data_IF_510410214083
#
_entry.id   IF_510410214083
#
_cell.length_a   1.000
_cell.length_b   1.000
_cell.length_c   1.000
_cell.angle_alpha   90.00
_cell.angle_beta   90.00
_cell.angle_gamma   90.00
#
_symmetry.space_group_name_H-M   'P 1'
#
loop_
_entity.id
_entity.type
_entity.pdbx_description
1 polymer ?
#
# COMPACT_ATOMS: atom_id res chain seq x y z
N UNK A 1 21.23 -55.01 3.29
CA UNK A 1 19.58 -55.47 3.26
C UNK A 1 19.57 -56.73 3.62
N UNK A 2 19.24 -56.66 5.66
CA UNK A 2 18.52 -58.14 5.87
C UNK A 2 16.94 -58.00 5.71
N UNK A 3 16.55 -58.67 5.02
CA UNK A 3 15.20 -59.38 4.49
C UNK A 3 15.08 -60.65 5.34
N UNK A 4 13.46 -60.18 5.94
CA UNK A 4 12.81 -61.54 6.75
C UNK A 4 13.33 -63.19 6.09
N UNK A 5 12.94 -64.10 6.59
CA UNK A 5 13.96 -65.54 6.15
C UNK A 5 12.68 -65.87 4.69
N UNK A 6 11.55 -65.39 5.07
CA UNK A 6 9.98 -65.72 3.82
C UNK A 6 10.32 -64.67 3.21
N UNK A 7 10.76 -63.87 3.15
CA UNK A 7 11.06 -62.77 1.84
C UNK A 7 11.78 -62.50 0.72
N UNK A 8 11.43 -62.75 -0.39
CA UNK A 8 12.48 -63.16 -1.51
C UNK A 8 12.35 -62.16 -2.02
N UNK A 9 13.69 -61.16 -2.27
CA UNK A 9 13.63 -59.47 -2.81
C UNK A 9 13.52 -60.28 -4.69
N UNK A 10 12.53 -59.38 -5.09
CA UNK A 10 12.27 -60.01 -6.99
C UNK A 10 12.79 -58.82 -8.16
N UNK A 11 12.72 -57.64 -7.33
CA UNK A 11 13.45 -56.60 -8.29
C UNK A 11 13.80 -55.44 -7.37
N UNK A 12 14.80 -54.34 -7.98
CA UNK A 12 14.83 -53.12 -7.01
C UNK A 12 14.57 -51.82 -8.31
N UNK A 13 14.02 -51.30 -8.64
CA UNK A 13 13.70 -50.29 -9.74
C UNK A 13 13.69 -49.12 -8.79
N UNK A 14 14.45 -48.43 -9.54
CA UNK A 14 15.35 -47.93 -10.47
C UNK A 14 16.65 -49.19 -10.01
N UNK A 15 17.62 -49.67 -10.74
CA UNK A 15 18.35 -50.76 -10.98
C UNK A 15 19.90 -50.32 -10.52
N UNK A 16 20.04 -48.81 -11.01
CA UNK A 16 21.05 -47.61 -10.87
C UNK A 16 20.24 -46.17 -10.25
N UNK A 17 21.29 -45.75 -9.86
CA UNK A 17 21.04 -44.37 -9.00
C UNK A 17 22.27 -43.46 -9.28
N UNK A 18 22.33 -42.50 -9.95
CA UNK A 18 23.39 -41.78 -10.23
C UNK A 18 23.77 -40.72 -8.93
N UNK A 19 24.39 -40.97 -8.31
CA UNK A 19 25.31 -39.75 -7.31
C UNK A 19 26.18 -39.15 -7.66
N UNK A 20 26.01 -37.76 -7.61
CA UNK A 20 26.82 -36.75 -8.00
C UNK A 20 27.50 -36.23 -6.44
N UNK A 21 29.07 -37.11 -6.29
CA UNK A 21 29.87 -36.71 -4.85
C UNK A 21 30.26 -35.06 -5.49
N UNK A 22 30.44 -34.24 -4.12
CA UNK A 22 30.96 -32.87 -4.41
C UNK A 22 31.60 -32.43 -3.36
N UNK A 23 32.69 -31.43 -2.41
CA UNK A 23 33.09 -31.15 -1.51
C UNK A 23 31.77 -29.83 -1.22
N UNK A 24 31.75 -30.38 0.03
CA UNK A 24 30.40 -28.86 0.55
C UNK A 24 31.84 -28.30 0.88
N UNK A 25 30.88 -27.02 1.05
CA UNK A 25 32.00 -25.59 1.35
C UNK A 25 30.73 -24.70 2.14
N UNK A 26 31.55 -23.43 2.68
CA UNK A 26 30.68 -22.90 2.81
C UNK A 26 30.50 -21.75 2.43
N UNK A 27 29.08 -20.61 2.21
CA UNK A 27 29.21 -19.17 1.40
C UNK A 27 28.43 -19.02 2.41
N UNK A 28 28.75 -17.49 2.16
CA UNK A 28 27.29 -16.21 2.60
C UNK A 28 26.69 -16.00 1.73
N UNK A 29 25.45 -15.52 1.62
CA UNK A 29 24.67 -15.57 0.78
C UNK A 29 23.44 -14.44 0.77
N UNK A 30 23.21 -13.62 0.16
CA UNK A 30 22.35 -12.68 0.92
C UNK A 30 20.86 -13.20 1.37
N UNK A 31 19.88 -12.78 1.55
CA UNK A 31 18.79 -12.97 2.24
C UNK A 31 17.86 -12.56 1.69
N UNK A 32 16.98 -13.45 1.06
CA UNK A 32 16.04 -12.74 0.31
C UNK A 32 14.66 -12.71 0.71
N UNK A 33 13.56 -12.05 1.32
CA UNK A 33 12.47 -12.32 2.01
C UNK A 33 11.26 -12.68 0.91
N UNK A 34 10.54 -13.78 1.72
CA UNK A 34 9.71 -14.77 0.96
C UNK A 34 8.59 -14.13 1.51
N UNK A 35 7.53 -13.49 1.25
CA UNK A 35 6.23 -13.03 1.40
C UNK A 35 5.11 -14.13 0.48
N UNK A 36 4.10 -14.63 1.77
CA UNK A 36 2.62 -15.29 1.01
C UNK A 36 1.50 -14.30 1.03
N UNK A 37 0.45 -13.85 0.44
CA UNK A 37 -0.69 -13.41 0.54
C UNK A 37 -0.08 -11.64 0.44
N UNK A 38 -1.63 -10.53 0.68
CA UNK A 38 -1.12 -9.48 0.35
C UNK A 38 -1.35 -8.57 1.89
N UNK A 39 -1.65 -7.93 2.05
CA UNK A 39 -1.94 -6.90 3.60
C UNK A 39 -3.33 -7.00 3.14
N UNK A 40 -4.02 -6.24 4.40
CA UNK A 40 -5.34 -6.35 4.15
C UNK A 40 -5.71 -4.97 2.94
N UNK A 41 -6.90 -4.85 2.42
CA UNK A 41 -7.64 -3.91 1.37
C UNK A 41 -7.40 -2.92 2.33
N UNK A 42 -7.01 -1.60 1.65
CA UNK A 42 -6.17 -0.40 2.25
C UNK A 42 -4.92 -0.38 3.06
N UNK A 43 -4.31 -1.65 2.99
CA UNK A 43 -3.21 -1.53 3.09
C UNK A 43 -1.57 -1.70 2.85
N UNK A 44 -0.61 -1.50 2.74
CA UNK A 44 0.63 -1.31 2.13
C UNK A 44 1.52 -1.69 2.81
N UNK A 45 2.57 -2.18 2.69
CA UNK A 45 4.01 -2.89 2.96
C UNK A 45 4.81 -1.19 2.38
N UNK A 46 5.21 -0.24 3.28
CA UNK A 46 6.25 0.94 3.20
C UNK A 46 7.47 0.37 3.13
N UNK A 47 7.64 -0.53 4.03
CA UNK A 47 8.86 -0.65 4.76
C UNK A 47 9.13 -2.17 5.07
N UNK A 48 10.63 -2.82 4.95
CA UNK A 48 10.78 -4.16 4.97
C UNK A 48 12.18 -3.96 5.63
N UNK A 49 12.43 -4.63 6.52
CA UNK A 49 14.29 -4.88 7.11
C UNK A 49 14.30 -6.16 7.59
N UNK A 50 15.34 -7.29 7.14
CA UNK A 50 15.74 -8.09 7.00
C UNK A 50 17.17 -8.34 7.66
N UNK A 51 17.37 -8.61 9.49
CA UNK A 51 18.66 -8.69 10.29
C UNK A 51 18.56 -10.44 10.22
N UNK A 52 19.82 -10.92 9.76
CA UNK A 52 21.04 -10.54 9.43
C UNK A 52 21.23 -10.17 7.95
N UNK A 53 21.08 -9.43 7.18
CA UNK A 53 20.93 -9.10 5.87
C UNK A 53 21.96 -10.51 4.67
N UNK A 54 23.05 -11.15 5.01
CA UNK A 54 23.43 -12.19 4.99
C UNK A 54 23.89 -13.60 5.97
N UNK A 55 23.81 -14.58 5.42
CA UNK A 55 24.03 -15.12 6.16
C UNK A 55 24.98 -16.69 5.48
N UNK A 56 25.46 -17.11 6.69
CA UNK A 56 26.27 -18.48 6.08
C UNK A 56 25.86 -19.85 5.88
N UNK A 57 25.93 -20.45 4.56
CA UNK A 57 24.83 -21.68 4.21
C UNK A 57 26.20 -22.37 4.10
N UNK A 58 25.96 -23.84 4.08
CA UNK A 58 27.12 -25.23 3.53
C UNK A 58 26.13 -25.64 2.65
N UNK A 59 27.01 -26.11 1.34
CA UNK A 59 26.42 -26.87 0.46
C UNK A 59 27.54 -27.43 -0.55
N UNK A 60 27.13 -28.10 -1.51
CA UNK A 60 27.85 -28.96 -2.37
C UNK A 60 28.45 -27.19 -3.37
N UNK A 61 29.86 -27.32 -3.45
CA UNK A 61 30.88 -26.00 -3.82
C UNK A 61 30.86 -25.65 -5.43
N UNK A 62 30.58 -26.66 -5.77
CA UNK A 62 30.37 -26.34 -7.64
C UNK A 62 29.02 -25.63 -7.94
N UNK A 63 27.89 -25.60 -7.39
CA UNK A 63 26.56 -25.43 -7.38
C UNK A 63 26.73 -24.24 -6.02
N UNK A 64 27.12 -23.60 -5.20
CA UNK A 64 26.89 -22.73 -4.47
C UNK A 64 27.98 -21.22 -5.17
N UNK A 65 28.63 -21.55 -5.69
CA UNK A 65 29.38 -20.82 -6.57
C UNK A 65 28.46 -20.22 -7.29
N UNK A 66 27.13 -20.62 -8.05
CA UNK A 66 26.28 -19.87 -8.85
C UNK A 66 25.01 -19.53 -8.13
N UNK A 67 25.16 -19.34 -6.74
CA UNK A 67 24.15 -18.99 -5.99
C UNK A 67 24.57 -17.03 -5.46
N UNK A 68 23.55 -16.34 -5.28
CA UNK A 68 23.80 -15.38 -4.88
C UNK A 68 22.78 -14.57 -3.89
N UNK A 69 21.78 -15.39 -3.67
CA UNK A 69 20.88 -15.62 -2.56
C UNK A 69 20.37 -16.41 -2.26
N UNK A 70 19.49 -16.62 -0.80
CA UNK A 70 18.89 -18.06 -0.24
C UNK A 70 17.70 -17.26 0.28
N UNK A 71 16.87 -18.04 0.18
CA UNK A 71 15.15 -17.49 0.46
C UNK A 71 14.64 -18.43 1.74
N UNK A 72 14.26 -17.15 2.55
CA UNK A 72 13.34 -17.26 3.73
C UNK A 72 12.06 -18.13 3.97
N UNK A 73 11.78 -18.84 4.47
CA UNK A 73 10.50 -19.63 4.49
C UNK A 73 9.42 -18.33 4.27
N UNK A 74 8.72 -19.00 3.50
CA UNK A 74 7.22 -18.14 3.27
C UNK A 74 6.74 -17.06 4.72
N UNK A 75 7.02 -15.52 4.56
CA UNK A 75 5.88 -15.45 5.89
C UNK A 75 4.52 -14.55 5.17
N UNK A 76 3.39 -15.19 5.96
CA UNK A 76 2.18 -15.31 6.00
C UNK A 76 1.89 -13.62 6.23
N UNK A 77 1.65 -12.89 4.99
CA UNK A 77 1.14 -11.36 5.62
C UNK A 77 0.10 -11.20 4.85
N UNK A 78 -1.25 -12.43 4.75
CA UNK A 78 -2.44 -12.27 4.10
C UNK A 78 -3.50 -11.59 5.33
N UNK A 79 -4.01 -10.43 4.75
CA UNK A 79 -4.81 -9.48 5.62
C UNK A 79 -4.21 -8.73 6.65
N UNK A 80 -3.10 -8.48 6.99
CA UNK A 80 -2.17 -7.83 7.85
C UNK A 80 -2.99 -5.94 7.96
N UNK A 81 -3.05 -5.30 8.92
CA UNK A 81 -3.48 -4.33 9.15
C UNK A 81 -2.24 -3.48 10.08
N UNK A 82 -2.07 -1.92 9.72
CA UNK A 82 -2.06 -1.56 11.02
C UNK A 82 -1.09 -1.58 12.15
N UNK A 83 -2.28 -2.60 12.99
CA UNK A 83 -2.40 -2.83 14.13
C UNK A 83 -1.57 -3.89 14.14
N UNK A 84 -0.89 -5.00 13.59
CA UNK A 84 0.03 -5.83 13.27
C UNK A 84 1.71 -5.07 13.39
N UNK A 85 1.39 -4.06 13.13
CA UNK A 85 2.91 -3.09 13.31
C UNK A 85 3.57 -3.60 14.71
N UNK A 86 4.51 -4.73 14.71
CA UNK A 86 5.00 -5.06 15.94
C UNK A 86 6.36 -4.54 16.49
N UNK A 87 6.58 -4.52 17.71
CA UNK A 87 7.90 -3.59 17.81
C UNK A 87 8.67 -4.62 18.26
N UNK A 88 8.50 -5.96 18.02
CA UNK A 88 9.25 -6.81 17.61
C UNK A 88 9.26 -7.69 16.69
N UNK A 89 10.61 -8.08 16.23
CA UNK A 89 10.91 -8.93 14.80
C UNK A 89 9.71 -10.08 14.84
N UNK A 90 9.51 -10.85 13.61
CA UNK A 90 9.60 -11.94 13.60
C UNK A 90 10.92 -12.68 13.26
N UNK A 91 10.68 -13.92 13.66
CA UNK A 91 12.14 -14.82 13.65
C UNK A 91 11.32 -15.68 12.38
N UNK A 92 12.33 -16.08 11.49
CA UNK A 92 11.83 -16.72 10.29
C UNK A 92 13.36 -17.26 10.28
N UNK A 93 12.71 -18.62 9.60
CA UNK A 93 14.27 -19.54 9.34
C UNK A 93 14.57 -19.40 8.09
N UNK A 94 15.28 -20.26 7.44
CA UNK A 94 16.12 -20.16 5.74
C UNK A 94 15.63 -21.33 5.37
N UNK A 95 15.19 -21.36 4.02
CA UNK A 95 14.61 -22.76 3.23
C UNK A 95 15.97 -23.31 3.03
N UNK A 96 16.20 -24.72 2.94
CA UNK A 96 16.64 -25.87 3.29
C UNK A 96 17.77 -26.20 1.93
N UNK A 97 17.15 -24.70 0.76
CA UNK A 97 17.62 -25.12 -0.74
C UNK A 97 17.85 -23.51 -1.20
N UNK A 98 18.44 -23.40 -2.33
CA UNK A 98 19.08 -22.39 -3.08
C UNK A 98 18.35 -23.01 -4.27
N UNK A 99 18.37 -21.28 -5.25
CA UNK A 99 17.87 -21.61 -6.78
C UNK A 99 18.66 -21.45 -7.69
N UNK A 100 19.46 -22.39 -8.27
CA UNK A 100 21.00 -21.91 -9.31
C UNK A 100 20.64 -21.97 -10.75
N UNK A 101 20.66 -21.00 -11.66
CA UNK A 101 20.15 -20.87 -13.02
C UNK A 101 21.46 -21.46 -13.77
N UNK A 102 20.82 -22.58 -14.25
CA UNK A 102 21.71 -23.22 -15.32
C UNK A 102 21.65 -23.49 -16.73
N UNK A 103 22.11 -22.27 -17.69
CA UNK A 103 21.52 -22.42 -18.66
C UNK A 103 20.12 -21.88 -18.35
N UNK A 104 19.03 -22.45 -19.69
CA UNK A 104 17.46 -21.99 -19.45
C UNK A 104 17.11 -22.92 -17.93
N UNK A 105 17.21 -23.52 -17.18
CA UNK A 105 16.76 -24.48 -16.14
C UNK A 105 17.39 -23.55 -14.47
N UNK A 106 15.93 -23.62 -13.38
CA UNK A 106 16.24 -23.28 -12.61
C UNK A 106 16.44 -24.07 -11.98
N UNK A 107 17.69 -24.56 -11.06
CA UNK A 107 18.06 -26.51 -10.12
C UNK A 107 18.02 -25.66 -8.94
N UNK A 108 17.69 -26.69 -8.12
CA UNK A 108 17.28 -26.29 -6.52
C UNK A 108 18.19 -27.03 -5.90
N UNK A 109 18.79 -26.68 -5.62
CA UNK A 109 20.30 -27.30 -4.79
C UNK A 109 20.24 -26.97 -3.27
N UNK A 110 20.20 -28.45 -2.38
CA UNK A 110 20.12 -28.66 -0.72
C UNK A 110 20.96 -27.90 -0.43
N UNK A 111 20.85 -27.04 0.96
CA UNK A 111 21.55 -26.66 1.58
C UNK A 111 21.92 -26.48 2.75
N UNK A 112 22.10 -27.07 3.96
CA UNK A 112 21.64 -26.20 5.25
C UNK A 112 22.29 -25.14 6.29
N UNK A 113 21.32 -24.47 6.73
CA UNK A 113 21.77 -24.13 7.33
C UNK A 113 20.86 -23.38 8.83
N UNK A 114 21.26 -23.39 9.88
CA UNK A 114 20.63 -23.24 11.06
C UNK A 114 20.24 -22.08 11.88
N UNK A 115 20.42 -21.01 11.14
CA UNK A 115 19.96 -19.74 11.30
C UNK A 115 18.88 -19.37 11.24
N UNK A 116 18.49 -18.12 12.01
CA UNK A 116 16.89 -17.42 11.82
C UNK A 116 17.66 -16.13 11.67
N UNK A 117 16.22 -15.21 10.60
CA UNK A 117 16.36 -13.76 10.72
C UNK A 117 15.22 -13.16 11.15
N UNK A 118 15.63 -12.09 11.38
CA UNK A 118 14.30 -11.36 12.19
C UNK A 118 14.07 -10.40 11.18
N UNK A 119 12.71 -9.92 11.12
CA UNK A 119 12.01 -9.40 9.62
C UNK A 119 11.40 -8.64 10.46
N UNK A 120 11.29 -6.88 10.14
CA UNK A 120 10.80 -5.96 10.47
C UNK A 120 9.89 -5.51 9.19
N UNK A 121 8.72 -5.78 9.21
CA UNK A 121 7.64 -4.91 8.34
C UNK A 121 7.08 -3.54 8.68
N UNK A 122 7.03 -2.49 7.93
CA UNK A 122 6.12 -1.76 8.20
C UNK A 122 5.02 -1.21 7.45
N UNK A 123 3.75 -1.60 8.22
CA UNK A 123 2.46 -1.28 7.31
C UNK A 123 2.01 -0.21 7.53
N UNK A 124 1.37 0.36 6.86
CA UNK A 124 0.95 1.57 6.46
C UNK A 124 -0.25 2.10 5.42
N UNK A 125 -1.49 2.65 6.16
CA UNK A 125 -2.65 3.05 4.82
C UNK A 125 -2.08 3.16 3.63
N UNK A 126 -2.52 2.80 2.37
CA UNK A 126 -2.26 3.22 1.18
C UNK A 126 -2.90 4.85 0.81
N UNK A 127 -2.09 5.37 0.40
CA UNK A 127 -2.80 6.40 0.08
C UNK A 127 -3.34 6.72 -1.06
N UNK A 128 -4.50 7.40 -1.43
CA UNK A 128 -4.69 7.47 -3.24
C UNK A 128 -5.10 8.91 -3.40
N UNK A 129 -5.45 9.34 -4.61
CA UNK A 129 -6.06 10.58 -4.87
C UNK A 129 -7.09 10.30 -5.33
N UNK A 130 -8.37 11.37 -5.49
CA UNK A 130 -9.29 11.32 -6.16
C UNK A 130 -9.80 12.58 -6.60
N UNK A 131 -10.46 12.78 -7.89
CA UNK A 131 -10.78 13.74 -9.10
C UNK A 131 -12.39 13.96 -8.28
N UNK A 132 -12.57 15.68 -7.65
CA UNK A 132 -14.39 15.11 -7.90
C UNK A 132 -14.64 16.57 -9.25
N UNK A 133 -15.47 16.45 -9.79
CA UNK A 133 -16.05 17.45 -10.72
C UNK A 133 -17.50 17.64 -10.40
N UNK A 134 -17.61 19.55 -10.93
CA UNK A 134 -18.78 20.12 -10.59
C UNK A 134 -19.36 19.96 -9.50
N UNK A 135 -18.24 19.96 -8.12
CA UNK A 135 -19.14 20.17 -7.60
C UNK A 135 -19.46 21.64 -7.04
N UNK A 136 -21.18 21.10 -6.17
CA UNK A 136 -21.49 22.61 -6.08
C UNK A 136 -21.28 23.83 -4.85
N UNK A 137 -21.23 25.00 -5.65
CA UNK A 137 -20.32 26.11 -4.74
C UNK A 137 -21.47 26.55 -3.55
N UNK A 138 -21.63 26.63 -2.03
CA UNK A 138 -23.02 26.41 -1.80
C UNK A 138 -21.90 27.86 -0.84
N UNK A 139 -23.14 29.12 -0.74
CA UNK A 139 -22.73 30.49 -0.55
C UNK A 139 -23.01 30.19 1.10
N UNK A 140 -22.37 30.77 2.07
CA UNK A 140 -22.81 30.87 3.41
C UNK A 140 -23.47 32.62 3.90
N UNK A 141 -24.25 32.83 4.31
CA UNK A 141 -25.02 33.72 4.48
C UNK A 141 -25.63 33.95 6.01
N UNK A 142 -25.91 35.16 6.39
CA UNK A 142 -26.51 35.11 7.41
C UNK A 142 -28.17 35.15 6.83
N UNK A 143 -28.87 34.64 7.80
CA UNK A 143 -30.54 34.14 7.45
C UNK A 143 -30.46 35.85 7.13
N UNK A 144 -30.68 36.71 7.74
CA UNK A 144 -31.00 38.15 7.04
C UNK A 144 -30.47 39.08 6.69
N UNK A 145 -29.59 38.09 5.34
CA UNK A 145 -28.54 38.67 4.45
C UNK A 145 -29.52 39.60 3.56
N UNK A 146 -29.41 40.73 3.57
CA UNK A 146 -30.64 41.84 2.77
C UNK A 146 -30.02 41.68 0.95
N UNK A 147 -29.12 41.46 0.83
CA UNK A 147 -28.85 41.00 -0.53
C UNK A 147 -28.48 40.11 -1.09
N UNK A 148 -29.16 39.60 -2.69
CA UNK A 148 -28.72 38.84 -3.25
C UNK A 148 -27.26 38.25 -3.84
N UNK A 149 -27.05 37.32 -3.70
CA UNK A 149 -25.59 36.88 -4.34
C UNK A 149 -25.54 36.15 -5.62
N UNK A 150 -24.66 36.83 -6.40
CA UNK A 150 -24.57 35.69 -7.58
C UNK A 150 -22.83 35.28 -8.12
N UNK A 151 -22.78 34.58 -7.34
CA UNK A 151 -21.37 33.78 -8.13
C UNK A 151 -21.83 33.62 -9.87
N UNK A 152 -20.72 33.97 -9.78
CA UNK A 152 -19.53 33.89 -11.49
C UNK A 152 -20.15 32.46 -11.64
N UNK A 153 -19.04 31.19 -10.83
CA UNK A 153 -18.68 30.26 -11.25
C UNK A 153 -19.40 29.17 -9.87
N UNK A 154 -20.79 28.36 -10.15
CA UNK A 154 -21.69 27.94 -9.48
C UNK A 154 -21.04 26.49 -9.18
N UNK A 155 -20.02 26.12 -9.79
CA UNK A 155 -19.09 24.80 -9.51
C UNK A 155 -17.85 24.91 -9.75
N UNK A 156 -16.90 23.74 -9.19
CA UNK A 156 -15.51 23.88 -8.62
C UNK A 156 -15.38 22.52 -9.09
N UNK A 157 -14.06 22.29 -9.62
CA UNK A 157 -13.83 20.88 -9.94
C UNK A 157 -12.53 20.92 -7.87
N UNK A 158 -12.23 19.57 -7.60
CA UNK A 158 -11.35 19.33 -6.90
C UNK A 158 -10.34 18.38 -6.73
N UNK A 159 -9.28 17.79 -5.85
CA UNK A 159 -8.42 17.11 -6.24
C UNK A 159 -8.06 17.16 -4.57
N UNK A 160 -8.15 15.48 -4.40
CA UNK A 160 -8.65 14.82 -2.88
C UNK A 160 -7.57 13.71 -2.64
N UNK A 161 -6.95 13.73 -1.93
CA UNK A 161 -5.43 13.21 -1.15
C UNK A 161 -5.92 12.54 -0.12
N UNK A 162 -5.80 11.17 0.21
CA UNK A 162 -6.37 10.47 1.80
C UNK A 162 -6.16 8.92 1.79
N UNK A 163 -6.12 8.29 3.02
CA UNK A 163 -6.26 7.11 2.92
C UNK A 163 -7.85 6.18 1.94
N UNK A 164 -7.01 4.96 1.17
CA UNK A 164 -7.98 4.65 -0.36
C UNK A 164 -9.16 4.35 0.37
N UNK A 165 -9.60 3.20 1.48
CA UNK A 165 -10.47 3.16 2.00
C UNK A 165 -11.25 4.26 2.20
N UNK A 166 -11.11 5.43 2.91
CA UNK A 166 -12.01 6.68 3.33
C UNK A 166 -12.11 6.95 1.97
N UNK A 167 -11.18 7.33 0.61
CA UNK A 167 -11.61 8.12 -0.75
C UNK A 167 -12.94 7.27 -1.54
N UNK A 168 -12.33 6.08 -1.15
CA UNK A 168 -13.56 4.81 -1.85
C UNK A 168 -15.21 5.20 -1.92
N UNK A 169 -14.87 5.27 -0.27
CA UNK A 169 -16.46 5.48 0.32
C UNK A 169 -17.13 6.98 0.54
N UNK A 170 -16.17 8.06 0.17
CA UNK A 170 -16.11 9.51 -0.19
C UNK A 170 -17.23 9.64 -1.30
N UNK A 171 -18.13 10.33 -0.81
CA UNK A 171 -19.08 10.71 -2.39
C UNK A 171 -19.35 11.87 -2.33
N UNK A 172 -19.43 12.42 -3.54
CA UNK A 172 -19.40 14.26 -3.81
C UNK A 172 -20.59 14.95 -2.56
N UNK A 173 -21.40 14.27 -2.35
CA UNK A 173 -22.22 15.14 -1.00
C UNK A 173 -21.31 15.64 0.28
N UNK A 174 -20.57 14.73 0.20
CA UNK A 174 -19.79 14.51 1.57
C UNK A 174 -18.69 15.95 1.54
N UNK A 175 -18.10 16.28 -0.06
CA UNK A 175 -17.89 17.49 0.47
C UNK A 175 -18.20 18.68 -0.09
N UNK A 176 -17.95 19.48 0.73
CA UNK A 176 -18.78 21.23 1.21
C UNK A 176 -17.99 21.41 0.29
N UNK A 177 -17.90 22.42 -0.49
CA UNK A 177 -17.81 23.96 -0.74
C UNK A 177 -18.62 25.26 -0.45
N UNK A 178 -17.78 26.13 -0.32
CA UNK A 178 -18.40 26.85 0.32
C UNK A 178 -17.76 28.33 0.08
N UNK A 179 -18.26 29.32 0.02
CA UNK A 179 -17.96 31.01 0.36
C UNK A 179 -18.91 31.06 1.59
N UNK A 180 -17.88 32.14 2.55
CA UNK A 180 -18.34 33.01 3.24
C UNK A 180 -18.35 34.23 2.51
N UNK A 181 -19.66 35.25 2.77
CA UNK A 181 -20.17 36.37 2.33
C UNK A 181 -20.19 36.73 3.81
N UNK A 182 -20.54 36.42 5.22
CA UNK A 182 -20.40 37.09 6.53
C UNK A 182 -20.24 38.56 6.61
N UNK A 183 -19.36 38.60 6.16
CA UNK A 183 -18.45 40.34 6.66
C UNK A 183 -18.87 41.58 5.20
N UNK A 184 -19.36 40.85 4.04
CA UNK A 184 -19.70 41.53 3.04
C UNK A 184 -20.82 41.98 3.30
N UNK A 185 -20.80 43.66 2.94
CA UNK A 185 -21.78 44.75 3.44
C UNK A 185 -22.26 45.19 2.31
N UNK A 186 -21.38 46.26 1.65
CA UNK A 186 -22.19 47.06 0.19
C UNK A 186 -22.58 46.36 -0.80
N UNK A 187 -23.37 46.47 -1.93
CA UNK A 187 -23.67 46.08 -2.96
C UNK A 187 -22.03 46.12 -4.26
N UNK A 188 -21.69 45.26 -5.00
CA UNK A 188 -20.28 45.81 -5.58
C UNK A 188 -20.08 43.81 -6.33
N UNK A 189 -19.20 44.15 -6.81
CA UNK A 189 -18.36 43.50 -7.09
C UNK A 189 -17.24 42.33 -6.08
N UNK A 190 -17.27 41.23 -5.60
CA UNK A 190 -16.08 41.05 -4.84
C UNK A 190 -15.72 39.96 -5.47
N UNK A 191 -14.39 39.09 -4.63
CA UNK A 191 -13.18 38.48 -4.88
C UNK A 191 -13.01 37.20 -3.70
N UNK A 192 -13.78 35.86 -3.37
CA UNK A 192 -13.93 35.53 -2.11
C UNK A 192 -12.99 33.65 -2.45
N UNK A 193 -12.55 33.59 -1.63
CA UNK A 193 -11.80 32.46 -1.50
C UNK A 193 -12.96 31.59 -1.50
N UNK A 194 -12.69 30.17 -2.33
CA UNK A 194 -13.16 29.01 -1.83
C UNK A 194 -12.93 28.01 -1.06
N UNK A 195 -13.95 27.71 0.36
CA UNK A 195 -13.56 27.05 1.35
C UNK A 195 -13.99 25.80 0.99
N UNK A 196 -13.13 24.92 1.69
CA UNK A 196 -13.83 23.19 1.65
C UNK A 196 -13.86 22.95 2.72
N UNK A 197 -14.61 21.83 3.09
CA UNK A 197 -14.89 21.04 4.48
C UNK A 197 -15.13 19.94 3.82
N UNK A 198 -14.28 18.49 4.75
CA UNK A 198 -13.69 17.53 4.01
C UNK A 198 -13.70 16.59 5.29
N UNK A 199 -14.28 15.78 5.37
CA UNK A 199 -13.50 14.59 6.28
C UNK A 199 -11.85 14.37 6.88
N UNK A 200 -12.15 13.81 8.08
CA UNK A 200 -11.07 13.53 8.60
C UNK A 200 -10.11 12.90 8.32
N UNK A 201 -8.55 13.21 7.92
CA UNK A 201 -7.71 12.06 7.22
C UNK A 201 -7.83 12.69 5.61
N UNK A 202 -8.71 13.54 4.95
CA UNK A 202 -8.47 14.06 3.36
C UNK A 202 -7.92 15.55 3.57
N UNK A 203 -7.18 15.10 2.55
CA UNK A 203 -6.40 16.66 2.08
C UNK A 203 -6.51 17.52 0.85
N UNK A 204 -6.64 18.70 0.38
CA UNK A 204 -6.45 19.06 -0.15
C UNK A 204 -5.80 18.98 -1.54
N UNK A 205 -5.21 18.63 -2.85
CA UNK A 205 -4.20 18.38 -3.30
C UNK A 205 -3.88 20.26 -3.93
N UNK A 206 -4.51 20.62 -4.07
CA UNK A 206 -4.88 21.77 -5.11
C UNK A 206 -5.33 22.81 -4.64
N UNK A 207 -4.80 24.38 -4.36
CA UNK A 207 -5.52 25.76 -4.03
C UNK A 207 -6.58 25.41 -4.76
N UNK A 208 -7.51 25.74 -3.50
CA UNK A 208 -8.51 26.51 -4.66
C UNK A 208 -8.74 27.91 -5.14
N UNK A 209 -9.84 28.26 -6.04
CA UNK A 209 -9.62 29.18 -6.91
C UNK A 209 -10.35 30.03 -6.03
N UNK A 210 -10.29 31.73 -6.30
CA UNK A 210 -11.14 32.60 -6.13
C UNK A 210 -12.48 32.62 -6.86
N UNK A 211 -13.68 32.89 -6.23
CA UNK A 211 -14.81 33.35 -6.97
C UNK A 211 -15.13 34.59 -7.31
N UNK A 212 -15.50 35.37 -8.49
CA UNK A 212 -16.12 36.84 -7.99
C UNK A 212 -17.20 36.29 -7.86
N UNK A 213 -17.94 37.39 -6.72
CA UNK A 213 -19.39 37.53 -6.38
C UNK A 213 -19.90 38.86 -7.07
N UNK A 214 -21.06 38.57 -7.83
CA UNK A 214 -21.46 40.13 -7.66
C UNK A 214 -22.94 40.21 -6.46
N UNK A 215 -22.77 41.29 -5.42
CA UNK A 215 -23.54 41.39 -5.02
C UNK A 215 -24.93 42.32 -5.15
N UNK A 216 -25.77 42.26 -5.21
CA UNK A 216 -27.01 43.52 -5.44
C UNK A 216 -27.93 43.61 -4.62
N UNK A 217 -28.60 44.29 -4.70
CA UNK A 217 -29.82 44.70 -3.09
C UNK A 217 -31.10 43.78 -4.01
N UNK A 218 -31.77 43.42 -2.74
CA UNK A 218 -32.92 42.15 -3.02
C UNK A 218 -33.93 43.48 -3.50
N UNK A 219 -34.27 43.17 -5.19
CA UNK A 219 -35.57 44.00 -5.80
C UNK A 219 -37.01 43.85 -4.22
N UNK A 220 -37.73 44.44 -4.08
CA UNK A 220 -38.70 44.40 -3.11
C UNK A 220 -39.88 44.05 -4.02
N UNK A 221 -40.31 42.91 -4.38
CA UNK A 221 -41.37 42.91 -4.81
C UNK A 221 -42.57 43.41 -4.19
N UNK A 222 -42.57 44.70 -5.08
CA UNK A 222 -43.84 45.16 -4.54
C UNK A 222 -45.21 44.59 -4.81
N UNK A 223 -45.92 43.92 -3.80
CA UNK A 223 -47.10 43.22 -3.84
C UNK A 223 -48.03 44.59 -4.50
N UNK A 224 -48.38 44.80 -5.68
CA UNK A 224 -49.74 45.59 -6.00
C UNK A 224 -50.36 44.51 -5.57
N UNK A 225 -51.49 45.52 -4.68
CA UNK A 225 -52.73 45.80 -4.17
C UNK A 225 -53.94 45.09 -4.86
#
# INVERSE_FOLDING_TARGET
MNLPSAVKLVSVYPDRVDVLLGKLQQKKLKVNLQKKGEPAIGYAISNEFVFPGEIEVIGPLNMLKEASFINTVPIDIGGITIDQNRTFPWRIGIDQKVIVKRGDKNVSVPVTCNEEVQVWLQIVEQQDTRFFEKIKIKVMRPAEYPYEIKPQDEYANIRVKGPKLVLDKLNTEDVVLYIDVTSLKPPGPYKQPIKCDLPKNVELVDKLPEVRLDIREKMRSLEVK
#
